data_IF_001949080710
#
_entry.id   IF_001949080710
#
_cell.length_a   1.000
_cell.length_b   1.000
_cell.length_c   1.000
_cell.angle_alpha   90.00
_cell.angle_beta   90.00
_cell.angle_gamma   90.00
#
_symmetry.space_group_name_H-M   'P 1'
#
loop_
_entity.id
_entity.type
_entity.pdbx_description
1 polymer ?
#
# COMPACT_ATOMS: atom_id res chain seq x y z
N UNK A 1 -8.01 -0.64 -11.57
CA UNK A 1 -6.98 0.16 -10.78
C UNK A 1 -6.68 -0.94 -9.46
N UNK A 2 -5.80 -1.63 -8.88
CA UNK A 2 -5.35 -2.56 -7.94
C UNK A 2 -4.11 -1.87 -6.90
N UNK A 3 -3.95 -2.05 -5.68
CA UNK A 3 -2.91 -1.90 -4.85
C UNK A 3 -2.69 -3.48 -4.19
N UNK A 4 -1.17 -3.70 -4.37
CA UNK A 4 -1.24 -4.93 -3.45
C UNK A 4 0.66 -4.96 -2.44
N UNK A 5 -0.11 -4.98 -0.92
CA UNK A 5 1.26 -5.73 -0.12
C UNK A 5 1.50 -6.94 -0.68
N UNK A 6 2.80 -7.46 -0.54
CA UNK A 6 3.85 -8.51 -0.29
C UNK A 6 4.55 -8.54 0.41
N UNK A 7 4.44 -9.75 1.00
CA UNK A 7 5.30 -9.98 2.44
C UNK A 7 6.68 -10.07 2.81
N UNK A 8 7.40 -9.45 1.43
CA UNK A 8 8.56 -8.79 1.92
C UNK A 8 8.89 -7.62 1.69
N UNK A 9 7.43 -6.47 2.37
CA UNK A 9 7.34 -5.61 2.38
C UNK A 9 7.30 -4.56 1.14
N UNK A 10 6.80 -5.28 0.07
CA UNK A 10 7.08 -4.31 -1.38
C UNK A 10 5.50 -4.27 -1.53
N UNK A 11 5.45 -2.59 -2.26
CA UNK A 11 3.83 -2.48 -2.82
C UNK A 11 3.85 -2.09 -4.23
N UNK A 12 3.12 -2.75 -4.81
CA UNK A 12 3.00 -2.50 -6.02
C UNK A 12 1.54 -1.53 -5.92
N UNK A 13 1.29 -1.24 -7.39
CA UNK A 13 0.24 0.02 -7.62
C UNK A 13 0.22 -0.32 -9.39
N UNK A 14 -0.73 -0.56 -9.55
CA UNK A 14 -1.30 -0.55 -10.90
C UNK A 14 -2.42 0.26 -11.45
N UNK A 15 -2.26 0.85 -11.95
CA UNK A 15 -3.02 2.16 -12.55
C UNK A 15 -3.71 2.03 -13.77
N UNK A 16 -4.84 2.40 -13.85
CA UNK A 16 -5.84 2.98 -15.24
C UNK A 16 -5.51 2.68 -16.59
N UNK A 17 -4.27 3.38 -16.41
CA UNK A 17 -2.93 3.42 -17.62
C UNK A 17 -2.18 2.33 -18.07
N UNK A 18 -2.65 1.04 -17.35
CA UNK A 18 -1.30 0.22 -17.23
C UNK A 18 -0.05 0.75 -16.76
N UNK A 19 -0.16 1.64 -16.39
CA UNK A 19 1.37 2.14 -15.58
C UNK A 19 1.29 1.38 -14.58
N UNK A 20 2.90 0.94 -13.64
CA UNK A 20 3.10 0.46 -12.40
C UNK A 20 3.77 0.51 -11.92
N UNK A 21 3.48 1.37 -10.64
CA UNK A 21 4.42 1.88 -9.37
C UNK A 21 4.80 1.13 -8.46
N UNK A 22 6.05 0.39 -8.29
CA UNK A 22 6.74 -0.74 -7.50
C UNK A 22 7.79 0.22 -6.65
N UNK A 23 7.13 -0.02 -4.59
CA UNK A 23 8.38 0.42 -3.83
C UNK A 23 8.71 -1.09 -3.25
N UNK A 24 10.20 -1.03 -2.84
CA UNK A 24 10.36 -1.88 -2.66
C UNK A 24 10.75 -1.60 -1.49
N UNK A 25 10.99 -2.83 -0.21
CA UNK A 25 11.14 -2.80 1.13
C UNK A 25 12.62 -1.95 1.28
N UNK A 26 12.69 -1.01 2.35
CA UNK A 26 14.61 -0.38 2.82
C UNK A 26 14.23 -0.67 3.95
N UNK A 27 15.64 -1.89 4.44
CA UNK A 27 15.78 -1.34 5.15
C UNK A 27 16.11 -0.40 6.42
N UNK A 28 16.98 1.10 5.65
CA UNK A 28 17.38 2.36 5.79
C UNK A 28 16.37 3.19 6.04
N UNK A 29 14.73 3.19 5.10
CA UNK A 29 14.29 4.27 5.26
C UNK A 29 12.68 4.14 5.64
N UNK A 30 11.96 4.81 6.14
CA UNK A 30 10.54 4.79 6.92
C UNK A 30 9.71 4.31 5.74
N UNK A 31 8.69 3.38 6.74
CA UNK A 31 7.26 3.36 5.60
C UNK A 31 6.43 3.76 4.66
N UNK A 32 6.69 2.95 3.36
CA UNK A 32 5.38 3.55 2.58
C UNK A 32 4.01 4.05 2.92
N UNK A 33 3.36 4.85 2.60
CA UNK A 33 1.90 4.78 2.90
C UNK A 33 0.96 5.03 1.59
N UNK A 34 0.04 4.26 1.62
CA UNK A 34 -0.80 4.30 0.55
C UNK A 34 -2.47 4.62 1.33
N UNK A 35 -2.53 6.29 0.73
CA UNK A 35 -4.30 6.63 1.44
C UNK A 35 -4.56 7.10 0.18
N UNK A 36 -6.02 6.28 -0.23
CA UNK A 36 -6.82 6.53 -0.48
C UNK A 36 -8.24 7.99 -0.25
N UNK A 37 -8.20 8.66 -1.09
CA UNK A 37 -8.74 9.91 -1.06
C UNK A 37 -10.46 9.88 -1.29
N UNK A 38 -10.82 8.66 -1.82
CA UNK A 38 -12.41 8.43 -2.49
C UNK A 38 -12.83 7.75 -1.02
N UNK A 39 -14.27 8.39 -0.64
CA UNK A 39 -15.25 7.61 0.20
C UNK A 39 -14.80 6.19 0.41
N UNK A 40 -15.12 5.48 1.03
CA UNK A 40 -15.01 4.31 1.77
C UNK A 40 -13.69 3.74 1.19
N UNK A 41 -12.51 4.64 1.42
CA UNK A 41 -11.18 4.24 0.59
C UNK A 41 -9.97 3.26 1.93
N UNK A 42 -9.09 3.04 1.44
CA UNK A 42 -8.50 2.10 1.88
C UNK A 42 -7.26 2.85 2.13
N UNK A 43 -6.43 2.53 3.71
CA UNK A 43 -5.27 2.77 4.07
C UNK A 43 -4.58 2.00 4.57
N UNK A 44 -3.30 1.59 3.69
CA UNK A 44 -2.24 0.46 4.11
C UNK A 44 -0.71 1.46 4.38
N UNK A 45 -0.32 0.97 5.13
CA UNK A 45 1.04 1.44 5.78
C UNK A 45 2.26 0.20 6.04
N UNK A 46 3.21 0.00 5.53
CA UNK A 46 4.72 -0.39 5.74
C UNK A 46 4.96 -0.16 7.47
N UNK A 47 4.77 -1.69 8.03
CA UNK A 47 5.42 -1.18 9.35
C UNK A 47 7.08 -1.42 9.22
N UNK A 48 7.57 -1.26 10.28
CA UNK A 48 9.06 -1.96 10.58
C UNK A 48 8.72 -2.64 11.05
N UNK A 49 10.06 -3.89 10.19
CA UNK A 49 10.23 -5.67 10.57
C UNK A 49 9.61 -6.25 9.15
N UNK A 50 8.41 -5.62 8.19
CA UNK A 50 8.26 -6.08 7.28
C UNK A 50 6.80 -6.40 6.89
N UNK A 51 6.16 -6.00 7.83
CA UNK A 51 4.70 -5.84 8.26
C UNK A 51 3.66 -4.90 7.53
N UNK A 52 2.50 -5.46 6.96
CA UNK A 52 1.27 -4.64 6.83
C UNK A 52 0.63 -3.97 7.68
N UNK A 53 0.02 -2.81 8.27
CA UNK A 53 -1.10 -2.42 8.74
C UNK A 53 -2.45 -1.83 7.81
N UNK A 54 -3.49 -2.63 7.88
CA UNK A 54 -4.26 -1.87 7.05
C UNK A 54 -6.23 -1.44 7.43
N UNK A 55 -6.33 -0.32 7.16
CA UNK A 55 -7.70 0.14 7.83
C UNK A 55 -8.72 0.22 6.03
N UNK A 56 -9.71 -0.33 6.43
CA UNK A 56 -10.92 0.01 5.41
C UNK A 56 -11.61 0.29 5.52
N UNK A 57 -12.28 1.93 5.33
CA UNK A 57 -14.11 2.74 5.54
C UNK A 57 -14.70 1.80 5.37
N UNK A 58 -15.18 0.56 4.68
CA UNK A 58 -16.20 -0.29 4.38
C UNK A 58 -16.73 -0.60 5.91
N UNK A 59 -17.71 0.92 5.71
CA UNK A 59 -19.12 0.97 5.96
C UNK A 59 -20.33 -1.05 5.67
N UNK A 60 -20.25 -1.54 6.74
CA UNK A 60 -21.18 -2.49 6.46
C UNK A 60 -22.51 -2.18 5.23
#
# INVERSE_FOLDING_TARGET
>A
EDAKGFKDGRLQIRFSTNTVLSVDADPQFEAWELVSNKANGMRVVAMPGGELAIWSDTQP
#
